data_IF_385318979803
#
_entry.id   IF_385318979803
#
_cell.length_a   1.000
_cell.length_b   1.000
_cell.length_c   1.000
_cell.angle_alpha   90.00
_cell.angle_beta   90.00
_cell.angle_gamma   90.00
#
_symmetry.space_group_name_H-M   'P 1'
#
loop_
_entity.id
_entity.type
_entity.pdbx_description
1 polymer ?
#
# COMPACT_ATOMS: atom_id res chain seq x y z
N UNK A 1 -70.94 42.49 -45.59
CA UNK A 1 -71.09 42.35 -44.26
C UNK A 1 -69.87 42.09 -43.17
N UNK A 2 -69.29 42.67 -42.88
CA UNK A 2 -68.88 42.43 -41.66
C UNK A 2 -69.08 42.28 -40.07
N UNK A 3 -69.54 41.57 -39.17
CA UNK A 3 -68.42 41.88 -38.22
C UNK A 3 -67.86 40.38 -37.91
N UNK A 4 -66.44 40.29 -37.08
CA UNK A 4 -66.08 41.41 -36.00
C UNK A 4 -66.22 40.21 -34.48
N UNK A 5 -65.48 39.76 -34.55
CA UNK A 5 -64.97 39.05 -32.47
C UNK A 5 -65.78 37.87 -32.20
N UNK A 6 -64.19 37.48 -31.53
CA UNK A 6 -64.59 35.93 -30.70
C UNK A 6 -63.42 35.51 -30.56
N UNK A 7 -62.88 35.23 -29.04
CA UNK A 7 -61.77 34.85 -28.95
C UNK A 7 -61.66 33.35 -28.66
N UNK A 8 -60.11 32.93 -29.04
CA UNK A 8 -59.05 32.07 -28.59
C UNK A 8 -57.50 31.93 -28.89
N UNK A 9 -56.67 33.23 -28.73
CA UNK A 9 -55.41 33.09 -28.73
C UNK A 9 -55.45 32.63 -27.47
N UNK A 10 -55.54 31.37 -26.49
CA UNK A 10 -54.63 30.87 -25.63
C UNK A 10 -54.15 29.37 -25.56
N UNK A 11 -53.12 28.76 -25.43
CA UNK A 11 -52.75 27.30 -25.01
C UNK A 11 -51.92 26.87 -26.55
N UNK A 12 -50.66 26.88 -26.77
CA UNK A 12 -50.29 26.10 -27.51
C UNK A 12 -48.61 26.30 -27.42
N UNK A 13 -48.04 27.35 -26.40
CA UNK A 13 -46.46 27.66 -25.88
C UNK A 13 -46.96 27.41 -24.99
N UNK A 14 -46.65 26.53 -23.57
CA UNK A 14 -45.12 25.94 -23.68
C UNK A 14 -45.39 24.41 -22.84
N UNK A 15 -44.32 23.71 -23.24
CA UNK A 15 -43.93 22.82 -22.44
C UNK A 15 -42.54 22.24 -22.44
N UNK A 16 -41.97 23.32 -23.00
CA UNK A 16 -40.62 23.38 -23.02
C UNK A 16 -39.81 24.29 -21.65
N UNK A 17 -40.68 24.68 -21.62
CA UNK A 17 -39.48 25.47 -20.26
C UNK A 17 -39.79 25.38 -18.72
N UNK A 18 -40.87 24.36 -18.82
CA UNK A 18 -41.03 23.82 -17.21
C UNK A 18 -39.91 22.57 -17.38
N UNK A 19 -39.88 21.75 -18.39
CA UNK A 19 -39.25 20.65 -18.40
C UNK A 19 -37.24 20.85 -18.36
N UNK A 20 -36.81 21.67 -19.19
CA UNK A 20 -35.56 22.70 -19.18
C UNK A 20 -35.18 22.90 -17.37
N UNK A 21 -36.02 23.59 -16.95
CA UNK A 21 -35.91 24.32 -15.91
C UNK A 21 -36.20 23.08 -14.52
N UNK A 22 -36.88 22.07 -14.56
CA UNK A 22 -37.09 20.71 -14.03
C UNK A 22 -35.21 19.77 -14.04
N UNK A 23 -34.64 19.84 -15.50
CA UNK A 23 -33.72 19.07 -15.89
C UNK A 23 -32.55 20.18 -14.95
N UNK A 24 -32.57 21.49 -15.07
CA UNK A 24 -31.37 22.32 -14.60
C UNK A 24 -31.72 21.90 -12.98
N UNK A 25 -32.37 22.05 -12.40
CA UNK A 25 -32.59 22.33 -11.13
C UNK A 25 -31.93 20.38 -10.89
N UNK A 26 -32.82 19.49 -11.36
CA UNK A 26 -32.25 17.99 -11.07
C UNK A 26 -30.61 17.83 -11.33
N UNK A 27 -30.12 18.88 -12.34
CA UNK A 27 -28.44 18.74 -12.85
C UNK A 27 -27.95 19.33 -11.53
N UNK A 28 -28.39 20.57 -11.17
CA UNK A 28 -27.80 21.38 -9.86
C UNK A 28 -27.84 20.45 -8.82
N UNK A 29 -28.81 20.04 -8.32
CA UNK A 29 -28.91 18.85 -6.90
C UNK A 29 -28.39 18.13 -6.74
N UNK A 30 -27.94 17.64 -8.36
CA UNK A 30 -27.10 15.64 -8.62
C UNK A 30 -26.03 15.83 -9.16
N UNK A 31 -25.68 17.39 -9.19
CA UNK A 31 -24.04 17.46 -9.62
C UNK A 31 -23.12 16.80 -8.77
N UNK A 32 -23.08 16.99 -7.16
CA UNK A 32 -22.03 16.31 -6.50
C UNK A 32 -22.65 14.68 -6.33
N UNK A 33 -23.69 14.30 -7.19
CA UNK A 33 -23.55 12.82 -7.06
C UNK A 33 -23.05 11.90 -8.56
N UNK A 34 -23.38 12.51 -9.53
CA UNK A 34 -23.14 12.22 -10.41
C UNK A 34 -21.59 12.32 -10.83
N UNK A 35 -20.45 12.81 -10.50
CA UNK A 35 -19.32 12.51 -10.71
C UNK A 35 -18.25 12.48 -9.22
N UNK A 36 -18.62 11.60 -8.31
CA UNK A 36 -17.86 10.61 -7.60
C UNK A 36 -17.68 9.48 -7.89
N UNK A 37 -16.63 9.77 -8.87
CA UNK A 37 -15.40 8.43 -8.96
C UNK A 37 -15.54 8.02 -7.38
N UNK A 38 -16.06 6.29 -7.04
CA UNK A 38 -15.57 6.14 -5.76
C UNK A 38 -13.91 6.42 -5.55
N UNK A 39 -14.02 7.14 -4.17
CA UNK A 39 -12.26 7.49 -4.16
C UNK A 39 -12.01 6.04 -4.21
N UNK A 40 -10.59 6.24 -5.10
CA UNK A 40 -9.42 4.62 -4.82
C UNK A 40 -9.11 4.55 -3.16
N UNK A 41 -9.45 3.18 -3.17
CA UNK A 41 -9.61 2.36 -1.67
C UNK A 41 -7.75 2.38 -1.52
N UNK A 42 -7.56 3.53 -0.54
CA UNK A 42 -6.12 2.89 -0.12
C UNK A 42 -5.85 1.47 0.29
N UNK A 43 -4.90 0.75 -0.56
CA UNK A 43 -4.69 -0.41 0.04
C UNK A 43 -3.90 -0.50 1.94
N UNK A 44 -4.27 -1.48 1.98
CA UNK A 44 -4.60 -1.91 3.52
C UNK A 44 -3.22 -3.03 3.73
N UNK A 45 -2.37 -3.46 2.79
CA UNK A 45 -1.18 -4.22 3.12
C UNK A 45 -0.06 -4.19 3.43
N UNK A 46 0.43 -2.32 3.69
CA UNK A 46 0.92 -1.80 4.54
C UNK A 46 0.30 -1.66 6.11
N UNK A 47 -1.06 -1.73 6.92
CA UNK A 47 -0.79 -2.19 8.03
C UNK A 47 -0.69 -4.09 7.94
N UNK A 48 -1.10 -4.63 7.14
CA UNK A 48 -0.65 -6.05 7.46
C UNK A 48 1.18 -6.15 7.75
N UNK A 49 1.45 -5.35 7.17
CA UNK A 49 2.89 -5.34 7.04
C UNK A 49 3.44 -4.91 8.50
N UNK A 50 3.02 -3.85 9.11
CA UNK A 50 3.13 -3.11 10.02
C UNK A 50 2.94 -4.20 11.75
N UNK A 51 1.77 -5.17 11.31
CA UNK A 51 1.37 -6.26 12.54
C UNK A 51 2.50 -7.10 12.15
N UNK A 52 3.05 -7.28 11.03
CA UNK A 52 4.17 -8.32 11.03
C UNK A 52 5.47 -7.52 11.36
N UNK A 53 5.82 -6.78 11.67
CA UNK A 53 7.39 -5.73 11.85
C UNK A 53 7.40 -5.88 13.16
N UNK A 54 6.56 -4.84 13.82
CA UNK A 54 6.01 -3.89 14.95
C UNK A 54 7.18 -3.05 15.27
N UNK A 55 7.40 -2.23 16.22
CA UNK A 55 8.67 -0.97 16.47
C UNK A 55 7.75 0.37 15.40
N UNK A 56 9.21 1.07 15.40
CA UNK A 56 8.69 2.82 15.36
C UNK A 56 8.28 2.43 13.36
N UNK A 57 8.93 1.85 12.83
CA UNK A 57 8.82 1.79 11.33
C UNK A 57 7.23 1.08 10.95
N UNK A 58 6.84 0.12 11.91
CA UNK A 58 5.31 -0.29 12.01
C UNK A 58 4.73 0.88 12.28
N UNK A 59 4.47 1.46 13.82
CA UNK A 59 3.89 2.65 13.74
C UNK A 59 3.62 3.90 12.51
N UNK A 60 4.79 4.05 12.06
CA UNK A 60 5.00 5.26 11.04
C UNK A 60 4.60 5.22 10.01
N UNK A 61 3.83 3.53 8.94
CA UNK A 61 3.27 3.15 8.36
C UNK A 61 1.68 2.91 8.89
N UNK A 62 1.43 3.03 9.82
CA UNK A 62 -0.11 3.14 10.31
C UNK A 62 -0.28 4.38 10.59
N UNK A 63 0.40 5.39 10.80
CA UNK A 63 -0.05 6.92 10.52
C UNK A 63 0.24 7.61 8.99
N UNK A 64 0.49 7.32 8.10
CA UNK A 64 1.17 6.86 6.45
C UNK A 64 -0.69 6.57 6.53
N UNK A 65 -0.68 5.79 6.69
CA UNK A 65 -2.03 5.19 6.29
C UNK A 65 -2.90 5.59 6.42
N UNK A 66 -3.12 6.03 7.72
CA UNK A 66 -4.54 6.72 8.14
C UNK A 66 -4.77 7.92 7.94
N UNK A 67 -3.61 8.78 7.42
CA UNK A 67 -3.17 9.97 6.81
C UNK A 67 -3.93 9.92 5.50
N UNK A 68 -3.33 8.58 4.57
CA UNK A 68 -3.84 8.39 3.06
C UNK A 68 -5.18 8.50 3.55
N UNK A 69 -5.88 7.99 4.13
CA UNK A 69 -7.41 7.31 3.55
C UNK A 69 -8.08 8.34 4.18
N UNK A 70 -7.58 9.24 5.05
CA UNK A 70 -8.03 10.74 5.26
C UNK A 70 -8.27 11.43 4.29
N UNK A 71 -7.19 11.28 2.98
CA UNK A 71 -7.20 12.17 2.19
C UNK A 71 -6.35 11.49 1.23
N UNK A 72 -6.58 10.61 -0.04
CA UNK A 72 -5.55 10.11 -0.82
C UNK A 72 -4.61 10.93 -1.15
N UNK A 73 -4.82 12.24 -2.02
CA UNK A 73 -3.71 12.84 -2.22
C UNK A 73 -2.36 12.94 -2.33
N UNK A 74 -2.46 12.68 -0.89
CA UNK A 74 -1.28 12.51 -0.22
C UNK A 74 -0.13 11.62 -0.80
N UNK A 75 -0.92 10.32 -1.43
CA UNK A 75 -0.09 9.64 -2.58
C UNK A 75 0.48 10.08 -3.60
N UNK A 76 -0.38 11.11 -4.10
CA UNK A 76 -0.05 11.50 -5.72
C UNK A 76 1.50 11.73 -5.88
N UNK A 77 1.89 12.39 -5.09
CA UNK A 77 3.56 12.86 -5.18
C UNK A 77 4.45 11.76 -4.93
N UNK A 78 3.83 10.84 -4.22
CA UNK A 78 4.96 9.41 -4.10
C UNK A 78 5.90 9.22 -5.01
N UNK A 79 5.08 9.16 -6.26
CA UNK A 79 6.35 8.79 -7.51
C UNK A 79 7.30 9.94 -7.57
N UNK A 80 6.92 11.23 -7.72
CA UNK A 80 7.99 12.00 -8.07
C UNK A 80 8.82 12.41 -6.76
N UNK A 81 8.59 12.31 -5.31
CA UNK A 81 9.13 12.13 -4.49
C UNK A 81 10.32 10.75 -4.61
N UNK A 82 9.98 10.01 -4.88
CA UNK A 82 10.80 8.70 -4.94
C UNK A 82 12.11 9.14 -6.04
N UNK A 83 11.89 9.50 -7.16
CA UNK A 83 12.62 9.63 -8.11
C UNK A 83 13.48 11.38 -8.03
N UNK A 84 13.22 12.29 -6.79
CA UNK A 84 13.75 13.05 -6.36
C UNK A 84 14.51 12.43 -5.64
N UNK A 85 14.22 11.69 -4.82
CA UNK A 85 15.25 11.01 -3.63
C UNK A 85 16.46 9.91 -4.26
N UNK A 86 16.13 9.35 -5.33
CA UNK A 86 17.13 8.39 -5.89
C UNK A 86 18.09 9.76 -6.65
N UNK A 87 17.89 10.82 -7.09
CA UNK A 87 18.79 11.51 -7.91
C UNK A 87 19.85 12.46 -6.64
N UNK A 88 19.82 12.50 -5.11
CA UNK A 88 20.52 12.95 -4.40
C UNK A 88 21.44 11.98 -4.29
N UNK A 89 22.84 12.49 -4.09
CA UNK A 89 24.15 12.23 -3.68
C UNK A 89 24.22 11.43 -2.68
N UNK A 90 23.49 11.28 -2.01
CA UNK A 90 23.00 10.55 -0.76
C UNK A 90 21.78 9.85 -0.44
N UNK A 91 21.49 8.78 -0.23
CA UNK A 91 19.98 8.31 -0.13
C UNK A 91 19.83 8.12 1.40
N UNK A 92 18.84 8.69 1.43
CA UNK A 92 17.54 8.62 3.04
C UNK A 92 17.02 7.58 2.73
N UNK A 93 17.67 6.40 3.55
CA UNK A 93 16.50 4.92 3.21
C UNK A 93 15.35 4.91 3.93
N UNK A 94 15.31 5.54 5.00
CA UNK A 94 14.21 5.84 6.01
C UNK A 94 12.91 6.27 5.10
N UNK A 95 13.26 7.70 4.00
CA UNK A 95 12.66 8.15 3.57
C UNK A 95 12.36 7.28 2.42
N UNK A 96 13.20 6.62 1.89
CA UNK A 96 12.70 6.26 0.82
C UNK A 96 11.86 4.75 1.13
N UNK A 97 11.68 4.46 2.50
CA UNK A 97 11.07 2.97 2.62
C UNK A 97 9.58 3.53 2.78
N UNK A 98 9.56 4.68 3.64
CA UNK A 98 8.14 5.24 3.16
C UNK A 98 7.13 6.03 2.16
N UNK A 99 8.00 6.75 1.25
CA UNK A 99 7.85 6.64 -0.29
C UNK A 99 7.02 5.79 -0.79
N UNK A 100 8.00 4.50 -0.61
CA UNK A 100 7.87 2.93 -1.44
C UNK A 100 6.38 2.82 -0.54
N UNK A 101 6.08 2.33 0.38
CA UNK A 101 4.96 1.86 1.13
C UNK A 101 3.66 3.01 0.52
N UNK A 102 3.73 4.36 0.45
CA UNK A 102 3.05 4.80 -0.24
C UNK A 102 2.63 4.68 -1.71
N UNK A 103 3.50 4.00 -2.16
CA UNK A 103 2.74 3.51 -3.76
C UNK A 103 2.06 2.05 -3.60
N UNK A 104 2.83 1.19 -2.47
CA UNK A 104 1.63 0.43 -2.50
C UNK A 104 0.46 0.95 -2.39
N UNK A 105 0.09 2.08 -1.12
CA UNK A 105 -1.06 2.46 -0.66
C UNK A 105 -2.22 3.05 -1.81
N UNK A 106 -1.08 3.65 -2.78
CA UNK A 106 -1.78 3.97 -4.23
C UNK A 106 -1.97 3.04 -5.09
N UNK A 107 -1.44 1.81 -5.28
CA UNK A 107 -1.29 0.56 -5.54
C UNK A 107 -0.55 0.30 -7.34
N UNK A 108 0.31 1.73 -7.12
CA UNK A 108 1.62 1.57 -8.38
C UNK A 108 2.80 0.90 -7.77
N UNK A 109 2.71 -0.51 -7.10
CA UNK A 109 3.46 -1.32 -7.08
C UNK A 109 4.30 -1.84 -8.18
N UNK A 110 3.78 -1.89 -9.32
CA UNK A 110 4.79 -2.26 -10.22
C UNK A 110 5.61 -1.11 -11.19
N UNK A 111 5.11 0.33 -10.96
CA UNK A 111 6.30 1.03 -10.80
C UNK A 111 7.16 1.58 -9.84
N UNK A 112 6.75 1.44 -8.63
CA UNK A 112 8.04 1.37 -7.99
C UNK A 112 9.17 -0.10 -8.25
N UNK A 113 8.59 -1.32 -8.65
CA UNK A 113 9.30 -2.30 -8.57
C UNK A 113 10.01 -1.91 -10.20
N UNK A 114 9.85 -1.42 -10.94
CA UNK A 114 10.46 -0.92 -12.01
C UNK A 114 11.63 -0.04 -11.46
N UNK A 115 11.43 1.22 -11.39
CA UNK A 115 12.10 2.18 -10.44
C UNK A 115 13.60 1.66 -9.58
N UNK A 116 12.83 0.95 -8.78
CA UNK A 116 14.10 -0.06 -8.30
C UNK A 116 14.85 -1.13 -8.78
N UNK A 117 14.33 -1.70 -9.52
CA UNK A 117 15.19 -2.45 -10.55
C UNK A 117 16.48 -1.52 -11.33
N UNK A 118 15.58 -0.56 -11.57
CA UNK A 118 16.40 0.72 -12.42
C UNK A 118 17.77 0.82 -11.87
N UNK A 119 17.68 1.93 -10.23
CA UNK A 119 18.44 1.76 -9.23
C UNK A 119 19.20 1.26 -8.79
N UNK A 120 19.01 -0.21 -8.74
CA UNK A 120 19.27 -1.23 -8.28
C UNK A 120 21.17 -1.47 -9.29
N UNK A 121 20.46 -1.81 -10.35
CA UNK A 121 21.54 -2.18 -11.19
C UNK A 121 22.17 -0.99 -11.49
N UNK A 122 22.19 0.23 -11.47
CA UNK A 122 22.75 1.50 -11.04
C UNK A 122 23.67 1.60 -10.59
N UNK A 123 23.36 1.38 -9.43
CA UNK A 123 23.72 1.23 -7.95
C UNK A 123 25.05 0.28 -8.28
N UNK A 124 25.09 -0.83 -8.45
CA UNK A 124 25.79 -1.98 -8.63
C UNK A 124 26.90 -1.72 -9.75
N UNK A 125 26.93 -1.02 -11.11
CA UNK A 125 27.63 -0.62 -11.79
C UNK A 125 28.63 0.71 -11.23
N UNK A 126 27.99 1.53 -10.36
CA UNK A 126 28.89 2.63 -9.41
C UNK A 126 29.58 1.59 -8.45
N UNK A 127 29.48 0.37 -8.18
CA UNK A 127 30.33 0.14 -7.21
C UNK A 127 29.37 -0.08 -5.80
N UNK A 128 28.29 0.83 -5.22
CA UNK A 128 28.02 1.04 -4.67
C UNK A 128 26.83 0.20 -4.16
N UNK A 129 27.51 -1.15 -3.46
CA UNK A 129 27.22 -2.45 -2.65
C UNK A 129 26.27 -2.40 -1.83
N UNK A 130 26.02 -1.63 -0.85
CA UNK A 130 25.81 -1.15 0.48
C UNK A 130 23.83 -0.56 -0.37
N UNK A 131 24.51 0.52 -0.93
CA UNK A 131 23.07 1.02 -1.72
C UNK A 131 22.04 -0.16 -2.77
N UNK A 132 22.57 -1.37 -3.16
CA UNK A 132 21.96 -1.90 -4.01
C UNK A 132 21.36 -2.99 -2.94
N UNK A 133 21.99 -3.25 -1.73
CA UNK A 133 21.41 -4.13 -0.83
C UNK A 133 20.03 -3.50 -0.07
N UNK A 134 20.35 -1.82 0.20
CA UNK A 134 19.14 -1.56 0.73
C UNK A 134 18.23 -1.44 -0.54
N UNK A 135 18.08 -1.11 -1.62
CA UNK A 135 17.17 -1.11 -2.84
C UNK A 135 16.64 -2.41 -2.98
N UNK A 136 17.44 -3.24 -3.23
CA UNK A 136 16.69 -4.99 -2.86
C UNK A 136 15.73 -5.18 -2.01
N UNK A 137 16.30 -4.49 -0.87
CA UNK A 137 15.24 -5.11 0.51
C UNK A 137 13.96 -4.46 0.27
N UNK A 138 13.48 -3.03 -0.24
CA UNK A 138 12.86 -2.38 -0.58
C UNK A 138 12.51 -3.31 -2.08
N UNK A 139 12.91 -3.33 -2.94
CA UNK A 139 12.27 -4.13 -4.02
C UNK A 139 11.62 -5.85 -3.36
N UNK A 140 12.39 -6.33 -2.29
CA UNK A 140 11.66 -7.42 -2.00
C UNK A 140 9.88 -7.21 -1.00
N UNK A 141 10.06 -6.29 -0.55
CA UNK A 141 8.69 -5.92 -0.05
C UNK A 141 7.78 -5.54 -1.19
N UNK A 142 8.06 -5.09 -1.88
CA UNK A 142 7.47 -4.58 -3.58
C UNK A 142 6.68 -5.51 -4.10
N UNK A 143 7.45 -7.02 -4.60
CA UNK A 143 7.52 -8.31 -4.68
C UNK A 143 6.45 -8.85 -3.66
N UNK A 144 6.59 -9.11 -1.97
CA UNK A 144 5.52 -9.34 -1.24
C UNK A 144 3.91 -8.37 -2.06
N UNK A 145 3.88 -7.11 -1.76
CA UNK A 145 3.10 -6.66 -1.97
C UNK A 145 2.32 -6.89 -3.38
N UNK A 146 3.26 -7.39 -4.44
CA UNK A 146 2.61 -7.68 -5.44
C UNK A 146 2.09 -9.35 -5.63
N UNK A 147 2.41 -9.66 -4.54
CA UNK A 147 2.31 -11.70 -3.94
C UNK A 147 3.23 -12.41 -5.28
N UNK A 148 3.97 -11.43 -5.88
CA UNK A 148 4.92 -12.49 -6.35
C UNK A 148 5.99 -13.26 -5.65
N UNK A 149 5.51 -13.27 -4.88
CA UNK A 149 6.61 -14.28 -3.58
C UNK A 149 7.80 -15.20 -4.27
N UNK A 150 7.58 -15.73 -5.54
CA UNK A 150 8.77 -16.43 -6.37
C UNK A 150 9.87 -15.51 -6.41
N UNK A 151 9.71 -14.32 -7.01
CA UNK A 151 10.64 -12.77 -7.46
C UNK A 151 10.91 -12.43 -5.79
N UNK A 152 10.27 -12.42 -4.99
CA UNK A 152 10.63 -11.82 -3.60
C UNK A 152 11.67 -13.27 -2.88
N UNK A 153 11.58 -14.10 -3.50
CA UNK A 153 12.47 -15.81 -2.64
C UNK A 153 14.03 -15.57 -3.41
N UNK A 154 13.78 -14.96 -5.13
CA UNK A 154 14.85 -14.95 -5.58
C UNK A 154 16.17 -13.90 -5.54
N UNK A 155 15.53 -12.53 -4.69
CA UNK A 155 16.53 -11.45 -4.39
C UNK A 155 18.06 -12.42 -3.40
N UNK A 156 19.01 -11.66 -3.73
CA UNK A 156 20.14 -11.76 -3.06
C UNK A 156 20.35 -11.76 -1.80
N UNK A 157 19.87 -10.25 -1.69
CA UNK A 157 20.02 -9.66 -0.36
C UNK A 157 19.33 -10.30 0.84
N UNK A 158 18.43 -11.47 0.51
CA UNK A 158 17.57 -12.26 1.46
C UNK A 158 18.95 -13.56 1.50
N UNK A 159 19.67 -13.71 1.17
CA UNK A 159 20.90 -15.08 1.41
C UNK A 159 22.47 -14.04 1.79
N UNK A 160 22.69 -13.14 1.77
CA UNK A 160 23.50 -12.23 2.43
C UNK A 160 24.32 -12.27 3.61
N UNK A 161 24.47 -13.43 4.39
CA UNK A 161 24.80 -14.01 5.57
C UNK A 161 25.37 -12.73 6.20
N UNK A 162 26.18 -12.31 5.82
CA UNK A 162 27.27 -11.42 6.27
C UNK A 162 26.72 -9.82 7.08
N UNK A 163 25.32 -9.37 6.74
CA UNK A 163 24.73 -8.43 7.20
C UNK A 163 24.00 -8.90 8.44
N UNK A 164 23.86 -8.23 9.33
CA UNK A 164 23.31 -8.32 10.58
C UNK A 164 21.79 -7.50 10.15
N UNK A 165 20.88 -8.41 10.01
CA UNK A 165 19.73 -7.14 9.23
C UNK A 165 18.54 -7.89 9.71
N UNK A 166 17.75 -7.38 10.59
CA UNK A 166 16.37 -8.39 10.88
C UNK A 166 14.99 -8.78 9.93
N UNK A 167 15.18 -7.44 8.93
CA UNK A 167 14.30 -7.50 7.76
C UNK A 167 14.70 -8.48 6.76
N UNK A 168 15.54 -9.38 6.59
CA UNK A 168 16.13 -10.56 6.24
C UNK A 168 15.18 -11.56 6.57
N UNK A 169 15.19 -11.80 7.32
CA UNK A 169 14.76 -12.92 8.21
C UNK A 169 12.96 -12.76 8.21
N UNK A 170 12.44 -11.37 8.47
CA UNK A 170 11.36 -11.46 8.14
C UNK A 170 11.00 -11.56 7.18
N UNK A 171 11.09 -10.81 5.93
CA UNK A 171 11.06 -11.19 4.42
C UNK A 171 10.75 -12.47 4.70
N UNK A 172 11.86 -13.21 4.40
CA UNK A 172 12.00 -14.86 4.11
C UNK A 172 10.75 -15.61 4.85
N UNK A 173 10.49 -15.48 6.37
CA UNK A 173 9.28 -16.09 6.82
C UNK A 173 7.81 -15.78 6.48
N UNK A 174 7.75 -14.41 5.93
CA UNK A 174 6.15 -14.18 5.13
C UNK A 174 6.19 -14.68 3.67
N UNK A 175 7.69 -14.87 2.90
CA UNK A 175 7.65 -15.58 1.73
C UNK A 175 7.35 -16.86 1.97
N UNK A 176 7.75 -17.65 2.74
CA UNK A 176 8.29 -18.84 2.98
C UNK A 176 7.04 -19.61 3.20
N UNK A 177 5.65 -18.74 4.57
CA UNK A 177 4.79 -18.87 4.63
C UNK A 177 3.45 -18.70 3.55
N UNK A 178 3.64 -17.69 2.63
CA UNK A 178 3.01 -17.71 1.31
C UNK A 178 3.23 -18.27 0.81
N UNK A 179 4.36 -18.86 0.21
CA UNK A 179 4.07 -19.93 -0.61
C UNK A 179 3.32 -21.17 -0.30
N UNK A 180 3.43 -21.66 0.84
CA UNK A 180 2.25 -22.88 1.53
C UNK A 180 2.98 -24.34 1.24
N UNK A 181 4.47 -24.27 0.98
CA UNK A 181 5.26 -25.70 0.54
C UNK A 181 5.25 -26.17 2.01
N UNK A 182 4.69 -27.78 1.85
CA UNK A 182 4.90 -27.90 3.36
C UNK A 182 6.71 -28.54 3.71
N UNK A 183 6.99 -28.74 3.16
CA UNK A 183 8.52 -28.55 3.46
C UNK A 183 9.34 -27.13 4.30
N UNK A 184 8.18 -26.37 4.06
CA UNK A 184 8.88 -24.40 4.43
C UNK A 184 8.16 -24.38 5.90
N UNK A 185 7.29 -25.02 6.37
CA UNK A 185 6.82 -24.11 7.59
C UNK A 185 7.48 -24.15 8.76
N UNK A 186 8.22 -25.09 9.42
CA UNK A 186 9.35 -25.44 10.12
C UNK A 186 10.72 -24.17 9.23
N UNK A 187 10.60 -23.95 8.34
CA UNK A 187 12.32 -23.08 7.67
C UNK A 187 11.08 -21.78 7.81
N UNK A 188 10.38 -21.56 8.18
CA UNK A 188 9.45 -20.05 8.01
C UNK A 188 9.27 -19.45 10.05
N UNK A 189 8.58 -20.72 10.38
CA UNK A 189 8.94 -20.69 11.85
C UNK A 189 10.84 -20.35 11.98
N UNK A 190 11.64 -21.10 11.93
CA UNK A 190 13.13 -20.30 12.10
C UNK A 190 13.70 -19.49 12.23
N UNK A 191 13.08 -18.98 10.14
CA UNK A 191 13.51 -17.34 9.87
C UNK A 191 12.06 -16.59 11.11
N UNK A 192 11.43 -16.36 11.63
CA UNK A 192 10.58 -15.40 12.12
C UNK A 192 11.36 -15.07 13.77
N UNK A 193 11.70 -16.97 14.22
CA UNK A 193 12.33 -16.74 15.55
C UNK A 193 13.92 -16.00 15.41
N UNK A 194 14.43 -15.87 14.38
CA UNK A 194 15.83 -15.31 14.16
C UNK A 194 15.22 -13.89 13.82
N UNK A 195 14.33 -13.28 13.17
CA UNK A 195 13.92 -12.33 13.32
C UNK A 195 13.42 -11.84 14.69
N UNK A 196 13.33 -12.09 15.35
CA UNK A 196 12.96 -12.02 16.79
C UNK A 196 14.05 -11.48 17.50
N UNK A 197 14.93 -12.83 17.41
CA UNK A 197 16.58 -12.67 18.24
C UNK A 197 17.25 -11.18 17.51
N UNK A 198 17.09 -10.87 16.81
CA UNK A 198 18.15 -9.94 15.97
C UNK A 198 17.36 -8.88 16.09
N UNK A 199 15.74 -8.49 16.14
CA UNK A 199 15.49 -7.64 17.05
C UNK A 199 15.15 -7.09 17.91
N UNK A 200 15.29 -8.20 18.66
CA UNK A 200 15.61 -7.47 20.38
C UNK A 200 17.35 -6.81 20.88
N UNK A 201 17.60 -7.45 19.99
CA UNK A 201 19.24 -6.80 20.18
C UNK A 201 19.17 -5.19 19.49
N UNK A 202 18.06 -4.75 19.05
CA UNK A 202 17.85 -3.14 19.14
C UNK A 202 16.62 -2.57 19.98
N UNK A 203 16.92 -2.19 21.52
CA UNK A 203 16.34 -1.97 21.94
C UNK A 203 15.11 -1.05 22.01
N UNK A 204 14.22 -1.28 20.71
CA UNK A 204 13.26 -0.81 20.55
C UNK A 204 12.01 -0.28 21.30
N UNK A 205 11.81 0.99 22.50
CA UNK A 205 11.44 1.38 23.41
C UNK A 205 9.94 0.53 23.69
N UNK A 206 9.66 -0.08 24.84
CA UNK A 206 8.06 -0.82 25.10
C UNK A 206 7.20 0.33 25.04
N UNK A 207 7.19 1.29 24.85
CA UNK A 207 6.07 2.00 24.59
C UNK A 207 5.55 2.06 22.64
N UNK A 208 7.00 2.08 21.91
CA UNK A 208 6.32 1.87 20.56
C UNK A 208 5.71 0.57 20.21
N UNK A 209 5.85 -0.42 20.73
CA UNK A 209 4.76 -1.33 20.48
C UNK A 209 3.95 -1.96 21.28
N UNK A 210 3.45 -1.27 22.49
CA UNK A 210 1.81 -0.51 22.85
C UNK A 210 1.14 0.24 22.07
N UNK A 211 1.83 1.21 21.66
CA UNK A 211 0.93 2.14 20.39
C UNK A 211 0.92 1.38 19.07
N UNK A 212 1.68 0.71 18.69
CA UNK A 212 1.46 -0.10 17.92
C UNK A 212 0.15 -1.25 17.71
N UNK A 213 -0.19 -1.65 18.97
CA UNK A 213 -1.16 -2.99 19.40
C UNK A 213 -2.17 -1.54 19.18
N UNK A 214 -2.55 -1.08 20.10
CA UNK A 214 -3.43 0.09 20.31
C UNK A 214 -3.92 0.63 18.81
N UNK A 215 -2.89 0.80 18.13
CA UNK A 215 -3.23 1.45 16.62
C UNK A 215 -4.07 0.51 15.72
N UNK A 216 -3.42 -0.83 16.16
CA UNK A 216 -4.05 -1.94 15.16
C UNK A 216 -5.16 -2.33 15.50
N UNK A 217 -5.37 -2.69 17.09
CA UNK A 217 -6.29 -3.04 17.67
C UNK A 217 -7.63 -2.32 17.39
N UNK A 218 -7.25 -0.88 18.04
CA UNK A 218 -8.43 0.22 17.97
C UNK A 218 -8.91 0.53 16.35
N UNK A 219 -8.47 0.36 15.74
CA UNK A 219 -8.70 0.20 14.06
C UNK A 219 -9.08 -0.76 13.65
N UNK A 220 -9.54 -1.96 14.69
CA UNK A 220 -9.65 -3.20 13.88
C UNK A 220 -9.20 -4.17 12.84
N UNK A 221 -8.14 -3.69 12.89
CA UNK A 221 -7.22 -4.36 11.29
C UNK A 221 -6.82 -5.63 11.94
N UNK A 222 -5.53 -5.40 12.86
CA UNK A 222 -5.00 -7.28 12.76
C UNK A 222 -4.63 -6.78 13.98
N UNK A 223 -4.49 -7.84 15.13
CA UNK A 223 -3.52 -8.14 16.34
C UNK A 223 -1.84 -8.14 16.08
N UNK A 224 -1.36 -7.49 16.74
CA UNK A 224 0.24 -7.12 16.75
C UNK A 224 0.73 -8.75 16.71
N UNK A 225 1.61 -9.07 15.96
CA UNK A 225 1.84 -10.73 15.90
C UNK A 225 3.08 -10.70 16.96
N UNK A 226 2.86 -11.45 17.55
CA UNK A 226 3.35 -11.95 18.99
C UNK A 226 4.06 -13.12 19.16
N UNK A 227 3.37 -14.09 18.97
CA UNK A 227 3.05 -15.38 18.35
C UNK A 227 3.62 -15.87 17.16
N UNK A 228 4.50 -17.09 17.23
CA UNK A 228 4.38 -17.61 15.32
C UNK A 228 3.03 -17.91 14.94
N UNK A 229 2.32 -18.80 15.75
CA UNK A 229 0.84 -18.71 15.30
C UNK A 229 -0.20 -17.46 14.81
N UNK A 230 -0.11 -16.04 15.39
CA UNK A 230 -0.38 -14.69 15.19
C UNK A 230 0.08 -14.74 13.97
N UNK A 231 1.59 -14.69 13.72
CA UNK A 231 2.12 -14.13 12.69
C UNK A 231 2.09 -15.10 11.25
N UNK A 232 1.52 -16.10 11.39
CA UNK A 232 1.10 -16.58 10.42
C UNK A 232 -0.17 -16.25 9.44
N UNK A 233 -1.02 -16.10 10.85
CA UNK A 233 -2.24 -15.95 10.44
C UNK A 233 -2.29 -14.75 10.11
N UNK A 234 -1.84 -13.53 10.12
CA UNK A 234 -1.62 -12.14 9.57
C UNK A 234 -0.92 -12.29 7.94
N UNK A 235 0.01 -13.41 7.82
CA UNK A 235 0.60 -13.64 6.91
C UNK A 235 -0.15 -14.16 5.23
N UNK A 236 -1.07 -14.92 6.23
CA UNK A 236 -1.91 -16.02 5.39
C UNK A 236 -3.37 -14.45 5.05
N UNK A 237 -3.32 -13.70 5.97
CA UNK A 237 -4.55 -12.60 5.79
C UNK A 237 -4.27 -11.86 4.66
N UNK A 238 -2.43 -11.30 4.99
CA UNK A 238 -1.90 -10.85 3.76
C UNK A 238 -1.87 -10.97 2.79
N UNK A 239 -1.81 -12.54 2.10
CA UNK A 239 -1.66 -13.05 0.76
C UNK A 239 -3.33 -13.15 0.40
N UNK A 240 -4.38 -13.66 1.04
CA UNK A 240 -5.63 -13.35 0.75
C UNK A 240 -6.19 -11.95 0.36
N UNK A 241 -5.67 -10.63 1.02
CA UNK A 241 -5.78 -9.36 0.60
C UNK A 241 -5.21 -9.32 -0.64
N UNK A 242 -4.15 -9.60 -1.03
CA UNK A 242 -3.33 -9.53 -2.30
C UNK A 242 -3.99 -10.28 -3.46
N UNK A 243 -4.62 -11.55 -3.15
CA UNK A 243 -5.13 -12.22 -4.07
C UNK A 243 -6.66 -11.62 -4.35
N UNK A 244 -7.34 -11.32 -3.49
CA UNK A 244 -8.53 -10.55 -3.64
C UNK A 244 -8.37 -9.06 -4.43
N UNK A 245 -7.07 -8.52 -4.59
CA UNK A 245 -6.97 -7.08 -5.09
C UNK A 245 -6.49 -7.49 -6.55
N UNK A 246 -5.92 -8.65 -6.63
CA UNK A 246 -5.70 -8.65 -8.33
C UNK A 246 -7.02 -9.74 -9.09
N UNK A 247 -7.93 -10.30 -8.11
CA UNK A 247 -9.06 -10.85 -8.93
C UNK A 247 -10.19 -9.87 -9.64
N UNK A 248 -10.01 -8.20 -8.81
CA UNK A 248 -10.85 -7.11 -9.29
C UNK A 248 -10.48 -6.55 -9.92
N UNK A 249 -8.75 -6.46 -10.28
CA UNK A 249 -8.31 -6.02 -11.41
C UNK A 249 -8.33 -6.94 -12.61
N UNK A 250 -8.91 -7.44 -12.38
CA UNK A 250 -8.96 -8.56 -13.78
C UNK A 250 -10.78 -8.84 -14.13
N UNK A 251 -11.45 -7.95 -13.72
CA UNK A 251 -12.64 -7.87 -13.72
C UNK A 251 -13.43 -6.58 -14.14
#
# INVERSE_FOLDING_TARGET
MKPKYGALAAATTIPFILIGGAYLAFAYFNRGSWRRKPNPRVRKRSVSMAALHGGRIALQRLVDYQEARADTQKLNAAEYELNDLLQQEYIDFPRMQRIVAKLEMSGNEAKAVQILREEKLKALKEGKAHEAYEIEMLLVEMFIYKGEFQNAFSCKCLNEEKISDARRHLFKAIIIIALERPRYEELGKQCWERFNEVREDFDDPPSFKESVRESLEGNGFYKLATSFNEFEKVVKRLKDDIQKAHSKKNK
#
